data_IF_211083930306
#
_entry.id   IF_211083930306
#
_cell.length_a   1.000
_cell.length_b   1.000
_cell.length_c   1.000
_cell.angle_alpha   90.00
_cell.angle_beta   90.00
_cell.angle_gamma   90.00
#
_symmetry.space_group_name_H-M   'P 1'
#
loop_
_entity.id
_entity.type
_entity.pdbx_description
1 polymer ?
#
# COMPACT_ATOMS: atom_id res chain seq x y z
N UNK A 1 41.13 -29.39 46.37
CA UNK A 1 40.41 -29.02 45.92
C UNK A 1 38.94 -29.66 45.72
N UNK A 2 37.66 -29.08 46.52
CA UNK A 2 36.57 -29.77 45.93
C UNK A 2 36.16 -29.59 44.93
N UNK A 3 35.82 -30.93 44.23
CA UNK A 3 35.38 -31.09 43.10
C UNK A 3 34.23 -30.06 42.81
N UNK A 4 33.42 -30.21 43.50
CA UNK A 4 32.12 -29.01 43.54
C UNK A 4 32.31 -27.44 43.55
N UNK A 5 33.17 -27.18 43.82
CA UNK A 5 34.06 -25.68 43.58
C UNK A 5 34.30 -25.19 42.34
N UNK A 6 35.17 -26.95 41.94
CA UNK A 6 35.80 -26.50 40.65
C UNK A 6 34.22 -26.48 38.86
N UNK A 7 33.47 -27.60 39.58
CA UNK A 7 31.94 -26.80 38.97
C UNK A 7 31.61 -25.95 38.65
N UNK A 8 31.37 -25.24 39.86
CA UNK A 8 30.75 -23.96 39.87
C UNK A 8 31.84 -22.73 39.40
N UNK A 9 33.43 -22.90 39.45
CA UNK A 9 34.10 -21.95 39.25
C UNK A 9 33.39 -22.18 37.06
N UNK A 10 33.72 -22.71 36.87
CA UNK A 10 33.10 -23.77 35.21
C UNK A 10 31.84 -23.18 34.43
N UNK A 11 31.14 -23.08 35.99
CA UNK A 11 29.61 -22.90 35.12
C UNK A 11 29.29 -21.03 35.08
N UNK A 12 30.10 -20.74 35.95
CA UNK A 12 30.13 -18.87 36.11
C UNK A 12 31.64 -18.46 34.75
N UNK A 13 32.19 -19.44 34.59
CA UNK A 13 32.89 -18.80 33.63
C UNK A 13 32.17 -19.16 32.17
N UNK A 14 31.18 -20.29 32.13
CA UNK A 14 30.23 -20.11 30.62
C UNK A 14 29.54 -18.94 30.37
N UNK A 15 28.94 -18.74 31.34
CA UNK A 15 27.62 -17.49 31.78
C UNK A 15 28.27 -16.20 31.08
N UNK A 16 29.53 -16.07 31.38
CA UNK A 16 30.76 -14.71 30.81
C UNK A 16 30.86 -14.89 29.38
N UNK A 17 30.52 -15.68 28.58
CA UNK A 17 30.56 -15.65 27.13
C UNK A 17 29.48 -15.52 26.17
N UNK A 18 28.13 -15.22 27.05
CA UNK A 18 27.71 -15.12 26.46
C UNK A 18 27.11 -13.72 25.89
N UNK A 19 28.30 -13.41 24.59
CA UNK A 19 27.98 -11.49 24.25
C UNK A 19 27.10 -11.99 22.93
N UNK A 20 25.68 -12.26 23.00
CA UNK A 20 24.58 -11.23 21.72
C UNK A 20 24.72 -9.78 21.31
N UNK A 21 25.64 -9.34 20.21
CA UNK A 21 25.68 -8.30 19.82
C UNK A 21 24.46 -7.95 19.41
N UNK A 22 23.20 -6.77 19.58
CA UNK A 22 22.69 -6.53 19.21
C UNK A 22 22.89 -5.81 18.39
N UNK A 23 22.64 -6.15 16.53
CA UNK A 23 22.98 -4.96 15.44
C UNK A 23 22.08 -4.34 15.07
N UNK A 24 21.83 -3.44 14.31
CA UNK A 24 21.06 -2.67 13.45
C UNK A 24 20.86 -3.61 12.59
N UNK A 25 19.50 -3.84 12.54
CA UNK A 25 18.90 -4.73 11.07
C UNK A 25 18.92 -3.36 10.00
N UNK A 26 19.93 -3.57 8.98
CA UNK A 26 19.83 -2.79 7.54
C UNK A 26 18.73 -2.74 6.96
N UNK A 27 17.77 -3.48 7.46
CA UNK A 27 16.69 -3.33 6.33
C UNK A 27 16.77 -3.99 5.08
N UNK A 28 15.97 -4.51 3.92
CA UNK A 28 16.34 -5.02 2.93
C UNK A 28 16.48 -3.61 1.70
N UNK A 29 16.75 -3.89 0.35
CA UNK A 29 16.73 -2.66 -0.80
C UNK A 29 15.30 -2.17 -0.68
N UNK A 30 15.70 -0.42 -0.46
CA UNK A 30 14.12 0.46 -0.73
C UNK A 30 13.91 -0.10 -2.22
N UNK A 31 12.36 0.01 -2.22
CA UNK A 31 11.47 -0.44 -2.98
C UNK A 31 11.42 0.84 -4.25
N UNK A 32 11.34 0.01 -4.92
CA UNK A 32 11.67 1.07 -6.43
C UNK A 32 10.89 1.19 -7.45
N UNK A 33 10.05 -0.18 -7.59
CA UNK A 33 9.10 -0.45 -8.11
C UNK A 33 7.66 0.01 -7.98
N UNK A 34 6.67 0.89 -9.18
CA UNK A 34 5.49 1.17 -8.98
C UNK A 34 4.45 -0.01 -8.58
N UNK A 35 3.43 0.66 -8.12
CA UNK A 35 2.14 -0.81 -7.87
C UNK A 35 1.97 -1.23 -9.72
N UNK A 36 1.39 -2.66 -9.83
CA UNK A 36 1.30 -2.56 -11.00
C UNK A 36 -0.80 -2.69 -11.12
N UNK A 37 -1.24 -2.28 -11.43
CA UNK A 37 -2.84 -2.42 -11.69
C UNK A 37 -3.10 -3.81 -12.71
N UNK A 38 -3.66 -4.68 -11.81
CA UNK A 38 -4.49 -5.73 -12.07
C UNK A 38 -5.79 -5.95 -12.60
N UNK A 39 -6.72 -5.21 -12.15
CA UNK A 39 -7.81 -5.06 -12.50
C UNK A 39 -8.96 -3.66 -12.46
N UNK A 40 -9.79 -3.33 -13.47
CA UNK A 40 -10.37 -2.06 -12.74
C UNK A 40 -12.13 -2.83 -12.80
N UNK A 41 -12.83 -2.03 -11.92
CA UNK A 41 -14.22 -2.22 -11.90
C UNK A 41 -14.83 -0.92 -12.16
N UNK A 42 -15.27 -0.28 -13.30
CA UNK A 42 -15.70 -1.16 -14.61
C UNK A 42 -14.53 -1.12 -15.15
N UNK A 43 -14.38 -2.47 -16.00
CA UNK A 43 -13.21 -2.30 -16.97
C UNK A 43 -13.12 -1.45 -17.65
N UNK A 44 -11.84 -0.99 -18.22
CA UNK A 44 -11.50 0.17 -18.67
C UNK A 44 -12.17 0.08 -19.96
N UNK A 45 -12.54 1.53 -20.89
CA UNK A 45 -13.31 1.42 -22.42
C UNK A 45 -15.30 0.70 -21.63
N UNK A 46 -15.40 0.19 -20.29
CA UNK A 46 -16.93 -0.09 -19.95
C UNK A 46 -17.91 0.52 -20.60
N UNK A 47 -19.08 0.06 -21.33
CA UNK A 47 -19.97 0.98 -21.87
C UNK A 47 -21.16 0.89 -20.24
N UNK A 48 -22.26 1.79 -20.44
CA UNK A 48 -23.37 1.80 -19.70
C UNK A 48 -22.88 1.54 -18.03
N UNK A 49 -22.21 2.19 -17.82
CA UNK A 49 -22.01 2.33 -16.72
C UNK A 49 -23.11 3.24 -15.68
N UNK A 50 -23.78 2.13 -14.97
CA UNK A 50 -24.79 2.65 -13.84
C UNK A 50 -24.26 3.27 -12.54
N UNK A 51 -23.05 2.42 -11.94
CA UNK A 51 -22.55 2.80 -10.25
C UNK A 51 -22.04 4.36 -10.39
N UNK A 52 -21.65 4.48 -9.36
CA UNK A 52 -21.26 5.68 -8.78
C UNK A 52 -19.34 5.68 -8.32
N UNK A 53 -19.29 4.19 -8.25
CA UNK A 53 -18.04 4.26 -7.72
C UNK A 53 -17.09 3.06 -8.61
N UNK A 54 -15.50 3.35 -8.62
CA UNK A 54 -14.80 2.80 -9.66
C UNK A 54 -13.71 2.31 -8.68
N UNK A 55 -13.44 1.08 -8.80
CA UNK A 55 -12.28 0.01 -8.47
C UNK A 55 -11.41 -0.22 -8.90
N UNK A 56 -10.26 -0.19 -8.40
CA UNK A 56 -9.25 -0.21 -8.92
C UNK A 56 -7.97 -0.97 -8.12
N UNK A 57 -7.88 -2.63 -8.60
CA UNK A 57 -6.86 -3.31 -7.94
C UNK A 57 -5.65 -3.20 -8.21
N UNK A 58 -4.64 -3.12 -7.09
CA UNK A 58 -3.44 -3.15 -7.28
C UNK A 58 -2.18 -4.80 -6.79
N UNK A 59 -1.52 -4.93 -7.61
CA UNK A 59 -0.56 -6.48 -6.96
C UNK A 59 0.06 -6.17 -5.07
N UNK A 60 -0.18 -4.85 -4.89
CA UNK A 60 0.37 -4.12 -3.51
C UNK A 60 -0.08 -3.73 -2.78
N UNK A 61 0.57 -3.11 -1.68
CA UNK A 61 -0.09 -1.89 -0.73
C UNK A 61 0.58 -1.44 -1.31
N UNK A 62 0.02 0.13 -1.60
CA UNK A 62 0.08 1.67 -1.67
C UNK A 62 -0.91 2.66 -1.14
N UNK A 63 0.09 4.11 -0.97
CA UNK A 63 -0.08 5.33 0.02
C UNK A 63 -0.79 6.08 -1.46
N UNK A 64 -1.40 6.90 -1.24
CA UNK A 64 -1.77 7.98 -2.57
C UNK A 64 -1.26 9.35 -1.89
N UNK A 65 -0.37 9.80 -2.33
CA UNK A 65 0.18 11.37 -1.93
C UNK A 65 -0.81 12.59 -2.75
N UNK A 66 -1.48 12.93 -2.37
CA UNK A 66 -2.07 14.17 -3.37
C UNK A 66 -2.61 13.65 -4.33
N UNK A 67 -3.86 12.93 -4.02
CA UNK A 67 -4.56 12.51 -6.05
C UNK A 67 -5.09 13.87 -6.12
N UNK A 68 -5.69 14.81 -5.48
CA UNK A 68 -6.54 16.14 -5.28
C UNK A 68 -5.90 16.97 -6.14
N UNK A 69 -4.84 16.86 -6.17
CA UNK A 69 -3.90 17.85 -7.25
C UNK A 69 -3.71 17.27 -8.32
N UNK A 70 -3.69 15.98 -8.75
CA UNK A 70 -3.40 15.44 -9.96
C UNK A 70 -4.11 14.48 -10.79
N UNK A 71 -5.75 14.08 -9.91
CA UNK A 71 -6.63 13.60 -10.72
C UNK A 71 -7.28 14.35 -11.52
N UNK A 72 -7.67 14.47 -12.99
CA UNK A 72 -7.92 14.65 -13.76
C UNK A 72 -9.21 14.37 -14.58
N UNK A 73 -10.42 14.79 -14.81
CA UNK A 73 -11.27 13.85 -15.01
C UNK A 73 -11.72 15.33 -16.83
N UNK A 74 -12.42 14.44 -17.52
CA UNK A 74 -13.16 15.08 -18.79
C UNK A 74 -14.33 14.58 -19.28
N UNK A 75 -15.31 14.81 -19.33
CA UNK A 75 -15.60 16.10 -18.88
C UNK A 75 -15.29 16.44 -17.55
N UNK A 76 -15.18 17.70 -17.34
CA UNK A 76 -14.69 18.21 -15.53
C UNK A 76 -16.17 18.29 -15.00
N UNK A 77 -15.94 17.66 -13.43
CA UNK A 77 -16.63 17.31 -13.06
C UNK A 77 -17.06 18.68 -12.14
N UNK A 78 -18.27 18.85 -11.26
CA UNK A 78 -18.99 19.73 -10.92
C UNK A 78 -18.48 19.98 -9.25
N UNK A 79 -18.13 18.62 -8.77
CA UNK A 79 -17.72 18.03 -7.52
C UNK A 79 -16.64 17.57 -7.83
N UNK A 80 -15.64 17.51 -6.82
CA UNK A 80 -14.40 16.41 -6.84
C UNK A 80 -14.74 15.07 -6.08
N UNK A 81 -14.92 13.56 -6.94
CA UNK A 81 -14.67 13.05 -6.24
C UNK A 81 -14.04 12.45 -4.98
N UNK A 82 -14.71 11.53 -4.11
CA UNK A 82 -14.20 11.19 -3.05
C UNK A 82 -12.83 9.85 -3.28
N UNK A 83 -11.74 10.26 -2.50
CA UNK A 83 -10.97 8.92 -2.69
C UNK A 83 -10.80 7.83 -1.35
N UNK A 84 -10.75 6.75 -1.94
CA UNK A 84 -10.30 5.81 -0.59
C UNK A 84 -9.76 4.61 -1.29
N UNK A 85 -8.68 4.18 0.13
CA UNK A 85 -7.19 2.94 -0.44
C UNK A 85 -8.25 1.84 0.58
N UNK A 86 -8.53 0.65 0.35
CA UNK A 86 -8.83 -0.42 1.07
C UNK A 86 -7.99 -1.24 1.09
N UNK A 87 -7.18 -1.36 1.53
CA UNK A 87 -5.94 -2.68 1.41
C UNK A 87 -5.49 -2.45 0.13
N UNK A 88 -5.37 -3.34 -0.86
CA UNK A 88 -4.74 -3.31 -2.31
C UNK A 88 -5.25 -2.75 -3.39
N UNK A 89 -6.77 -2.04 -2.63
CA UNK A 89 -7.91 -1.05 -4.03
C UNK A 89 -7.81 0.07 -3.43
N UNK A 90 -8.10 1.10 -4.88
CA UNK A 90 -8.03 2.72 -4.91
C UNK A 90 -9.63 2.52 -5.15
N UNK A 91 -10.48 3.04 -4.74
CA UNK A 91 -11.94 3.43 -5.02
C UNK A 91 -12.10 5.02 -5.44
N UNK A 92 -13.07 4.94 -6.17
CA UNK A 92 -12.99 6.51 -6.75
C UNK A 92 -14.23 5.97 -6.40
N UNK A 93 -14.75 7.17 -6.01
CA UNK A 93 -16.62 7.60 -5.28
C UNK A 93 -17.10 8.91 -6.19
N UNK A 94 -17.52 9.09 -6.96
CA UNK A 94 -18.41 10.16 -7.75
C UNK A 94 -19.18 10.88 -6.63
N UNK A 95 -19.07 11.86 -6.59
CA UNK A 95 -19.99 12.59 -5.50
C UNK A 95 -21.44 13.16 -5.98
N UNK A 96 -21.21 13.63 -7.64
CA UNK A 96 -22.22 13.81 -8.28
C UNK A 96 -23.16 13.00 -9.17
N UNK A 97 -23.90 12.76 -9.86
CA UNK A 97 -24.65 12.18 -11.02
C UNK A 97 -23.79 12.11 -12.42
N UNK A 98 -23.48 11.67 -12.98
CA UNK A 98 -22.27 11.68 -14.45
C UNK A 98 -23.60 12.06 -14.96
N UNK A 99 -23.41 12.69 -15.81
CA UNK A 99 -24.55 12.96 -17.60
C UNK A 99 -24.18 11.73 -18.13
N UNK A 100 -25.93 11.67 -18.99
CA UNK A 100 -26.20 10.34 -19.78
C UNK A 100 -25.55 10.72 -21.05
N UNK A 101 -25.49 9.64 -21.27
CA UNK A 101 -24.57 8.70 -22.72
C UNK A 101 -22.76 9.70 -23.24
N UNK A 102 -22.58 10.14 -22.55
CA UNK A 102 -21.06 11.01 -22.44
C UNK A 102 -19.97 9.69 -21.68
N UNK A 103 -18.80 9.86 -22.58
CA UNK A 103 -17.66 9.05 -22.13
C UNK A 103 -17.08 9.90 -21.09
N UNK A 104 -16.32 9.72 -20.06
CA UNK A 104 -15.62 10.11 -19.58
C UNK A 104 -13.93 9.24 -19.41
N UNK A 105 -12.58 10.36 -19.35
CA UNK A 105 -11.99 10.16 -19.69
C UNK A 105 -11.04 10.67 -17.95
N UNK A 106 -10.05 9.72 -17.19
CA UNK A 106 -9.96 9.66 -16.32
C UNK A 106 -8.24 9.60 -16.00
N UNK A 107 -7.50 10.67 -16.08
CA UNK A 107 -6.36 10.82 -15.66
C UNK A 107 -5.43 10.59 -14.76
N UNK A 108 -4.33 9.54 -13.99
CA UNK A 108 -3.66 9.76 -12.67
C UNK A 108 -2.41 10.25 -13.24
N UNK A 109 -1.64 11.27 -12.96
CA UNK A 109 -0.46 11.50 -13.18
C UNK A 109 0.09 11.84 -11.62
#
# INVERSE_FOLDING_TARGET
MNKSRIYIILTILLLLVSCAQVGSLTGGEKDITPPVLLSSTPENFDTNFKNNKLIFKFDEYFVLNNLNSVFICSPPLKEKPEFKIKGKKFIVKFNEDLKDSTTYMLWFA
#
